data_IF_730131792168
#
_entry.id   IF_730131792168
#
_cell.length_a   1.000
_cell.length_b   1.000
_cell.length_c   1.000
_cell.angle_alpha   90.00
_cell.angle_beta   90.00
_cell.angle_gamma   90.00
#
_symmetry.space_group_name_H-M   'P 1'
#
loop_
_entity.id
_entity.type
_entity.pdbx_description
1 polymer ?
#
# COMPACT_ATOMS: atom_id res chain seq x y z
N UNK A 1 -8.15 -14.38 0.75
CA UNK A 1 -8.94 -13.07 1.30
C UNK A 1 -7.69 -12.54 2.17
N UNK A 2 -7.59 -10.93 2.28
CA UNK A 2 -6.51 -10.51 3.04
C UNK A 2 -6.55 -10.43 3.96
N UNK A 3 -5.27 -10.53 4.64
CA UNK A 3 -4.48 -11.02 4.22
C UNK A 3 -3.93 -12.20 3.35
N UNK A 4 -2.99 -11.88 2.30
CA UNK A 4 -2.03 -12.87 1.55
C UNK A 4 -0.94 -13.49 2.34
N UNK A 5 -0.87 -15.23 2.23
CA UNK A 5 -0.11 -15.94 2.79
C UNK A 5 0.37 -16.03 1.40
N UNK A 6 1.71 -14.94 1.06
CA UNK A 6 2.84 -15.04 0.32
C UNK A 6 3.91 -15.71 0.62
N UNK A 7 4.75 -16.24 -0.71
CA UNK A 7 6.32 -16.48 -0.68
C UNK A 7 7.16 -15.69 -1.39
N UNK A 8 8.27 -15.41 -1.01
CA UNK A 8 9.29 -15.09 -2.11
C UNK A 8 10.58 -15.87 -2.30
N UNK A 9 10.80 -15.38 -3.57
CA UNK A 9 12.45 -16.22 -3.92
C UNK A 9 12.74 -15.27 -5.58
N UNK A 10 14.34 -15.17 -5.08
CA UNK A 10 14.95 -14.56 -6.56
C UNK A 10 15.38 -15.38 -6.99
N UNK A 11 15.61 -16.78 -6.60
CA UNK A 11 16.04 -18.37 -7.33
C UNK A 11 15.24 -18.60 -8.22
N UNK A 12 15.51 -18.97 -9.28
CA UNK A 12 14.76 -19.78 -10.47
C UNK A 12 15.43 -20.95 -10.33
N UNK A 13 14.22 -22.48 -10.42
CA UNK A 13 14.63 -23.45 -10.78
C UNK A 13 13.99 -24.08 -11.66
N UNK A 14 14.63 -25.01 -12.78
CA UNK A 14 14.11 -26.14 -13.69
C UNK A 14 13.32 -27.04 -13.22
N UNK A 15 11.85 -26.90 -13.06
CA UNK A 15 10.93 -27.96 -12.95
C UNK A 15 9.91 -28.57 -14.31
N UNK A 16 10.37 -29.87 -14.39
CA UNK A 16 9.52 -30.26 -15.82
C UNK A 16 9.71 -29.35 -16.94
N UNK A 17 11.13 -29.23 -17.66
CA UNK A 17 11.26 -28.06 -18.32
C UNK A 17 10.67 -26.67 -18.35
N UNK A 18 9.91 -26.36 -17.16
CA UNK A 18 9.90 -24.46 -16.81
C UNK A 18 11.10 -24.19 -16.29
N UNK A 19 11.33 -23.27 -16.50
CA UNK A 19 12.05 -22.00 -15.17
C UNK A 19 10.86 -21.41 -14.49
N UNK A 20 11.35 -21.45 -13.10
CA UNK A 20 9.98 -21.25 -11.80
C UNK A 20 11.05 -20.56 -10.87
N UNK A 21 10.16 -19.65 -10.48
CA UNK A 21 10.75 -19.25 -9.15
C UNK A 21 10.28 -19.85 -7.84
N UNK A 22 11.75 -20.57 -7.24
CA UNK A 22 11.33 -21.09 -6.03
C UNK A 22 11.73 -21.35 -5.01
N UNK A 23 11.91 -21.79 -3.92
CA UNK A 23 12.39 -21.95 -2.46
C UNK A 23 12.49 -23.21 -2.70
N UNK A 24 13.57 -24.16 -2.49
CA UNK A 24 14.20 -25.32 -2.27
C UNK A 24 14.44 -25.36 -0.83
N UNK A 25 13.83 -26.59 -0.23
CA UNK A 25 14.03 -26.82 1.32
C UNK A 25 14.15 -28.33 1.23
N UNK A 26 14.43 -28.82 2.33
CA UNK A 26 14.79 -30.79 2.47
C UNK A 26 13.71 -31.27 2.46
N UNK A 27 12.54 -30.79 2.46
CA UNK A 27 10.97 -31.71 2.13
C UNK A 27 10.78 -31.08 0.66
N UNK A 28 11.41 -30.74 0.00
CA UNK A 28 10.52 -30.20 -1.43
C UNK A 28 10.90 -28.86 -1.61
N UNK A 29 10.30 -28.26 -3.04
CA UNK A 29 10.28 -26.99 -3.91
C UNK A 29 8.90 -26.52 -3.14
N UNK A 30 9.31 -24.98 -2.89
CA UNK A 30 8.03 -24.61 -2.50
C UNK A 30 7.62 -23.48 -3.97
N UNK A 31 6.82 -23.70 -5.01
CA UNK A 31 7.11 -22.45 -6.43
C UNK A 31 6.22 -21.26 -6.05
N UNK A 32 6.92 -20.46 -6.19
CA UNK A 32 6.12 -19.04 -5.83
C UNK A 32 4.79 -18.58 -6.93
N UNK A 33 5.06 -19.22 -7.94
CA UNK A 33 3.65 -18.65 -9.03
C UNK A 33 2.72 -19.84 -9.16
N UNK A 34 3.05 -20.98 -7.70
CA UNK A 34 1.64 -22.20 -7.69
C UNK A 34 0.64 -21.29 -6.62
N UNK A 35 -0.92 -21.23 -6.83
CA UNK A 35 -1.75 -21.23 -6.13
C UNK A 35 -1.92 -22.12 -5.17
N UNK A 36 -1.60 -23.67 -5.29
CA UNK A 36 -1.20 -24.34 -4.66
C UNK A 36 -0.79 -24.11 -3.43
N UNK A 37 0.32 -23.47 -3.60
CA UNK A 37 1.30 -23.27 -2.54
C UNK A 37 1.59 -21.67 -1.60
N UNK A 38 0.63 -20.83 -2.00
CA UNK A 38 0.76 -19.10 -1.51
C UNK A 38 0.30 -18.76 -2.66
N UNK A 39 -0.62 -17.25 -2.05
CA UNK A 39 -1.57 -16.13 -2.59
C UNK A 39 -0.73 -15.52 -2.98
N UNK A 40 1.22 -15.79 -3.88
CA UNK A 40 1.57 -13.99 -4.47
C UNK A 40 0.94 -14.31 -6.35
N UNK A 41 0.20 -15.13 -6.66
CA UNK A 41 -0.59 -15.07 -7.46
C UNK A 41 -1.06 -13.91 -7.86
N UNK A 42 -2.20 -14.32 -6.36
CA UNK A 42 -3.22 -12.99 -6.32
C UNK A 42 -2.72 -11.45 -5.97
N UNK A 43 -1.76 -11.96 -4.66
CA UNK A 43 -0.75 -10.29 -4.64
C UNK A 43 -0.36 -9.72 -5.76
N UNK A 44 0.12 -10.29 -6.41
CA UNK A 44 0.69 -9.62 -8.06
C UNK A 44 -0.50 -9.00 -8.95
N UNK A 45 -1.89 -9.96 -8.92
CA UNK A 45 -2.69 -9.40 -9.92
C UNK A 45 -3.23 -8.49 -9.29
N UNK A 46 -3.39 -7.73 -7.86
CA UNK A 46 -3.88 -6.83 -7.07
C UNK A 46 -3.14 -6.03 -7.49
N UNK A 47 -1.84 -6.04 -6.85
CA UNK A 47 -0.62 -4.69 -7.04
C UNK A 47 -0.30 -4.07 -8.85
N UNK A 48 -0.31 -5.29 -9.54
CA UNK A 48 0.33 -4.88 -10.89
C UNK A 48 -0.81 -5.20 -12.17
N UNK A 49 -1.77 -5.74 -12.00
CA UNK A 49 -2.79 -6.37 -13.19
C UNK A 49 -4.29 -5.55 -12.86
N UNK A 50 -4.94 -5.30 -11.92
CA UNK A 50 -6.47 -4.97 -11.42
C UNK A 50 -6.31 -3.89 -11.08
N UNK A 51 -5.71 -3.34 -10.16
CA UNK A 51 -6.04 -2.18 -8.88
C UNK A 51 -4.81 -1.23 -9.39
N UNK A 52 -3.79 -1.15 -10.34
CA UNK A 52 -2.97 -0.19 -9.96
C UNK A 52 -3.44 0.88 -10.23
N UNK A 53 -3.98 1.31 -11.07
CA UNK A 53 -4.85 2.26 -11.18
C UNK A 53 -5.05 3.08 -9.91
N UNK A 54 -6.18 2.34 -9.50
CA UNK A 54 -7.14 2.72 -8.12
C UNK A 54 -6.00 3.30 -6.93
N UNK A 55 -4.95 2.34 -6.82
CA UNK A 55 -3.99 2.56 -5.79
C UNK A 55 -3.24 3.87 -6.02
N UNK A 56 -2.81 4.52 -6.90
CA UNK A 56 -2.33 5.51 -7.69
C UNK A 56 -3.12 6.73 -7.36
N UNK A 57 -4.37 6.42 -7.59
CA UNK A 57 -5.95 7.88 -7.45
C UNK A 57 -6.48 7.96 -6.15
N UNK A 58 -6.37 6.91 -5.19
CA UNK A 58 -6.40 7.05 -3.83
C UNK A 58 -5.17 7.73 -2.92
N UNK A 59 -3.73 7.36 -3.85
CA UNK A 59 -2.21 8.09 -3.13
C UNK A 59 -2.22 9.35 -3.76
N UNK A 60 -2.95 9.63 -4.67
CA UNK A 60 -3.42 11.34 -5.37
C UNK A 60 -4.37 12.06 -4.24
N UNK A 61 -5.24 11.38 -4.39
CA UNK A 61 -6.52 12.17 -4.66
C UNK A 61 -6.98 12.45 -2.44
N UNK A 62 -6.63 11.47 -1.80
CA UNK A 62 -6.63 11.55 -0.48
C UNK A 62 -5.35 11.27 0.07
N UNK A 63 -4.18 10.47 0.06
CA UNK A 63 -3.01 10.50 0.83
C UNK A 63 -2.37 12.12 0.85
N UNK A 64 -1.88 12.48 -0.92
CA UNK A 64 -1.28 13.83 -1.28
C UNK A 64 -1.84 14.49 -0.66
N UNK A 65 -3.03 14.50 -1.00
CA UNK A 65 -4.49 15.85 -0.61
C UNK A 65 -4.09 16.04 0.19
N UNK A 66 -4.30 15.65 1.13
CA UNK A 66 -4.60 15.49 2.92
C UNK A 66 -3.14 15.79 3.39
N UNK A 67 -1.96 15.24 2.54
CA UNK A 67 -0.87 15.80 3.07
C UNK A 67 -0.38 17.12 3.04
N UNK A 68 -0.99 17.62 1.58
CA UNK A 68 -0.89 19.08 1.09
C UNK A 68 -1.16 19.60 1.62
N UNK A 69 -3.22 19.87 2.23
CA UNK A 69 -3.37 20.61 2.38
C UNK A 69 -2.84 21.20 4.30
N UNK A 70 -2.64 19.76 4.97
CA UNK A 70 -1.73 20.15 6.11
C UNK A 70 -0.88 21.12 5.93
N UNK A 71 0.00 21.27 4.94
CA UNK A 71 1.66 21.82 4.63
C UNK A 71 0.89 23.45 4.51
N UNK A 72 0.02 23.09 3.76
CA UNK A 72 -0.20 24.46 3.26
C UNK A 72 -0.79 25.62 4.41
N UNK A 73 -1.86 24.50 5.08
CA UNK A 73 -2.39 25.30 6.89
C UNK A 73 -1.25 25.83 7.56
N UNK A 74 -0.31 24.74 8.02
CA UNK A 74 1.31 24.92 8.49
C UNK A 74 1.99 26.48 7.90
N UNK A 75 1.79 26.40 6.80
CA UNK A 75 2.66 27.94 6.31
C UNK A 75 1.97 28.71 6.22
N UNK A 76 0.35 28.64 5.97
CA UNK A 76 -0.53 29.88 6.22
C UNK A 76 -0.10 30.74 7.74
N UNK A 77 -0.50 29.38 8.67
CA UNK A 77 0.02 29.64 10.15
C UNK A 77 1.33 30.59 10.29
N UNK A 78 2.10 30.08 10.08
CA UNK A 78 4.17 30.41 9.71
C UNK A 78 3.84 32.08 8.78
N UNK A 79 3.21 32.27 7.64
CA UNK A 79 3.03 33.72 7.22
C UNK A 79 1.95 34.47 7.96
N UNK A 80 0.76 33.92 8.25
CA UNK A 80 -0.05 34.47 9.38
C UNK A 80 0.31 34.77 10.98
N UNK A 81 1.39 34.49 11.14
CA UNK A 81 2.06 34.00 12.76
C UNK A 81 2.58 35.95 12.98
N UNK A 82 2.39 36.98 11.96
CA UNK A 82 1.90 38.10 12.40
C UNK A 82 0.74 38.48 13.41
N UNK A 83 -0.41 37.83 13.08
CA UNK A 83 -1.29 38.15 13.67
C UNK A 83 -2.57 37.19 13.54
N UNK A 84 -2.84 36.08 14.80
CA UNK A 84 -4.63 35.89 14.60
C UNK A 84 -4.96 34.51 15.25
N UNK A 85 -5.43 34.35 15.72
CA UNK A 85 -5.58 32.54 16.23
C UNK A 85 -6.81 32.36 15.46
N UNK A 86 -6.61 31.07 14.68
CA UNK A 86 -7.45 30.43 13.80
C UNK A 86 -8.28 29.66 14.84
N UNK A 87 -9.56 30.08 15.01
CA UNK A 87 -10.21 28.94 16.02
C UNK A 87 -10.57 27.77 15.12
N UNK A 88 -10.30 26.43 15.21
CA UNK A 88 -10.69 25.12 14.29
C UNK A 88 -12.58 24.93 14.52
N UNK A 89 -13.40 25.51 13.99
CA UNK A 89 -14.83 25.51 14.24
C UNK A 89 -15.00 23.66 14.22
N UNK A 90 -14.37 22.43 13.45
CA UNK A 90 -14.51 21.06 13.66
C UNK A 90 -14.63 20.72 14.56
N UNK A 91 -13.63 21.42 15.85
CA UNK A 91 -13.79 20.82 17.05
C UNK A 91 -14.62 21.26 18.06
N UNK A 92 -15.29 21.97 17.73
CA UNK A 92 -16.48 23.09 18.45
C UNK A 92 -17.73 22.07 18.76
N UNK A 93 -17.84 21.02 17.11
CA UNK A 93 -19.29 20.17 17.26
C UNK A 93 -19.12 19.02 17.81
N UNK A 94 -17.88 18.31 18.04
CA UNK A 94 -17.12 16.97 18.80
C UNK A 94 -17.46 17.26 20.16
N UNK A 95 -16.88 18.35 20.36
CA UNK A 95 -17.51 19.05 22.07
C UNK A 95 -19.20 19.22 22.71
N UNK A 96 -19.71 18.62 21.63
CA UNK A 96 -21.25 19.12 22.41
C UNK A 96 -22.38 18.37 22.14
N UNK A 97 -22.03 17.02 22.45
CA UNK A 97 -22.49 15.68 22.59
C UNK A 97 -21.27 14.75 23.83
#
# INVERSE_FOLDING_TARGET
MIPYAVVGSNVQHQINGRTIYGRKTQWGTVEVENRAHCEFPDLRDMLIRTHMQDLVDVTRLVHYENFRQQRLRSRDRHVNGINGQVVDIEQMNESSL
#
